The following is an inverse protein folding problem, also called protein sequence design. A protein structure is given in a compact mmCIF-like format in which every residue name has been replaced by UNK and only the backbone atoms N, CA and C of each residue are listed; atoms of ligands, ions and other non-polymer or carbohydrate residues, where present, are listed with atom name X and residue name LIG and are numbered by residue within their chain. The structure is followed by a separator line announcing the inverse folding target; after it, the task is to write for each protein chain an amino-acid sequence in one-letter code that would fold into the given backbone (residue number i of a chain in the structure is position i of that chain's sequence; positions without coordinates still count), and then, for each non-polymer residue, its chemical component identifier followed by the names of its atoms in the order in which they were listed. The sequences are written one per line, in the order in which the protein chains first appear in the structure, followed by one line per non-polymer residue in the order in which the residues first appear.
data_IF_149936501168
#
_entry.id   IF_149936501168
#
_cell.length_a   1.000
_cell.length_b   1.000
_cell.length_c   1.000
_cell.angle_alpha   90.00
_cell.angle_beta   90.00
_cell.angle_gamma   90.00
#
_symmetry.space_group_name_H-M   'P 1'
#
loop_
_entity.id
_entity.type
_entity.pdbx_description
1 polymer ?
#
# COMPACT_ATOMS: atom_id res chain seq x y z
N UNK A 1 34.07 -6.63 -46.05
CA UNK A 1 32.26 -6.29 -46.12
C UNK A 1 31.53 -7.60 -45.07
N UNK A 2 31.44 -7.39 -43.98
CA UNK A 2 31.08 -8.50 -43.14
C UNK A 2 30.13 -7.32 -41.82
N UNK A 3 29.20 -7.25 -42.42
CA UNK A 3 28.19 -6.64 -41.57
C UNK A 3 28.29 -6.88 -39.93
N UNK A 4 28.39 -5.85 -38.98
CA UNK A 4 27.82 -5.66 -37.43
C UNK A 4 26.99 -5.98 -37.56
N UNK A 5 26.05 -6.75 -36.97
CA UNK A 5 24.99 -6.79 -35.91
C UNK A 5 24.87 -6.71 -34.86
N UNK A 6 24.53 -5.34 -34.84
CA UNK A 6 24.31 -4.78 -33.18
C UNK A 6 23.18 -5.38 -32.43
N UNK A 7 23.72 -6.50 -31.92
CA UNK A 7 23.04 -6.83 -30.42
C UNK A 7 22.74 -6.01 -29.46
N UNK A 8 21.54 -5.49 -29.45
CA UNK A 8 20.80 -4.41 -28.88
C UNK A 8 20.29 -4.99 -26.97
N UNK A 9 21.55 -4.61 -26.26
CA UNK A 9 21.65 -4.60 -25.04
C UNK A 9 20.23 -3.84 -24.54
N UNK A 10 19.46 -4.84 -23.80
CA UNK A 10 17.95 -4.46 -23.08
C UNK A 10 18.81 -3.76 -21.69
N UNK A 11 18.89 -2.40 -21.63
CA UNK A 11 19.23 -1.66 -20.73
C UNK A 11 17.95 -1.56 -20.01
N UNK A 12 17.65 -2.85 -19.27
CA UNK A 12 16.76 -1.91 -18.22
C UNK A 12 16.30 -0.55 -17.63
N UNK A 13 15.27 -0.06 -18.39
CA UNK A 13 14.78 1.65 -17.80
C UNK A 13 15.08 1.64 -16.24
N UNK A 14 15.67 1.48 -15.55
CA UNK A 14 16.09 2.12 -14.18
C UNK A 14 15.21 3.75 -14.15
N UNK A 15 13.57 3.04 -13.90
CA UNK A 15 12.49 4.34 -13.71
C UNK A 15 12.74 5.55 -13.10
N UNK A 16 13.78 6.87 -13.14
CA UNK A 16 14.35 7.50 -12.60
C UNK A 16 13.32 8.58 -12.54
N UNK A 17 12.62 9.40 -11.44
CA UNK A 17 11.51 10.11 -11.17
C UNK A 17 12.89 11.63 -11.16
N UNK A 18 12.77 12.18 -12.07
CA UNK A 18 13.63 13.68 -12.50
C UNK A 18 13.22 14.89 -11.89
N UNK A 19 11.66 15.30 -11.58
CA UNK A 19 10.97 16.24 -11.28
C UNK A 19 9.98 15.77 -10.52
N UNK A 20 8.98 16.96 -9.65
CA UNK A 20 7.64 17.09 -8.92
C UNK A 20 6.32 16.42 -10.08
N UNK A 21 6.72 17.45 -11.24
CA UNK A 21 5.85 17.44 -12.33
C UNK A 21 5.74 15.93 -12.99
N UNK A 22 6.73 15.64 -13.13
CA UNK A 22 6.56 14.19 -14.00
C UNK A 22 5.85 13.21 -13.16
N UNK A 23 6.74 13.12 -11.67
CA UNK A 23 5.46 12.46 -10.55
C UNK A 23 4.12 12.37 -10.48
N UNK A 24 3.56 13.79 -10.65
CA UNK A 24 2.41 14.70 -10.91
C UNK A 24 1.82 13.82 -12.08
N UNK A 25 2.49 14.01 -13.35
CA UNK A 25 1.47 13.39 -14.34
C UNK A 25 2.01 11.71 -14.51
N UNK A 26 2.84 11.22 -13.97
CA UNK A 26 2.69 9.64 -14.10
C UNK A 26 1.62 9.18 -13.06
N UNK A 27 1.32 9.38 -12.21
CA UNK A 27 0.55 9.61 -11.00
C UNK A 27 -1.20 9.56 -11.69
N UNK A 28 -1.20 10.66 -12.29
CA UNK A 28 -2.66 10.97 -12.78
C UNK A 28 -2.66 10.19 -14.09
N UNK A 29 -1.91 9.88 -15.03
CA UNK A 29 -1.82 8.85 -15.91
C UNK A 29 -2.08 7.53 -15.79
N UNK A 30 -1.32 7.30 -14.31
CA UNK A 30 -1.84 5.84 -13.67
C UNK A 30 -3.47 6.09 -12.93
N UNK A 31 -4.51 6.91 -13.33
CA UNK A 31 -5.67 7.17 -12.73
C UNK A 31 -5.98 7.58 -11.40
N UNK A 32 -4.77 8.19 -10.81
CA UNK A 32 -4.47 8.53 -9.28
C UNK A 32 -4.66 10.34 -9.46
N UNK A 33 -5.66 11.09 -9.31
CA UNK A 33 -5.54 12.23 -8.97
C UNK A 33 -5.00 13.10 -7.99
N UNK A 34 -3.19 13.07 -8.75
CA UNK A 34 -2.61 13.97 -7.46
C UNK A 34 -2.17 15.32 -7.47
N UNK A 35 -2.22 15.89 -6.44
CA UNK A 35 -2.14 17.31 -6.38
C UNK A 35 -0.49 17.46 -5.94
N UNK A 36 0.09 18.94 -6.05
CA UNK A 36 1.01 19.19 -5.95
C UNK A 36 2.18 18.72 -5.03
N UNK A 37 1.53 19.59 -3.85
CA UNK A 37 1.87 19.31 -2.66
C UNK A 37 2.42 17.37 -2.25
N UNK A 38 1.26 16.47 -3.00
CA UNK A 38 1.61 15.43 -2.62
C UNK A 38 2.62 14.79 -3.43
N UNK A 39 2.65 15.12 -4.45
CA UNK A 39 3.89 14.60 -6.21
C UNK A 39 5.20 14.99 -5.28
N UNK A 40 5.23 16.47 -4.52
CA UNK A 40 6.34 16.84 -4.30
C UNK A 40 6.98 15.83 -2.86
N UNK A 41 6.11 15.79 -2.00
CA UNK A 41 6.36 14.63 -0.93
C UNK A 41 6.84 13.43 -0.96
N UNK A 42 6.01 13.13 -2.31
CA UNK A 42 6.31 11.73 -3.08
C UNK A 42 7.78 11.89 -3.75
N UNK A 43 7.96 12.62 -4.61
CA UNK A 43 9.09 12.92 -5.05
C UNK A 43 10.45 12.84 -4.19
N UNK A 44 10.20 14.06 -2.81
CA UNK A 44 11.46 13.89 -1.88
C UNK A 44 11.29 12.77 -1.45
N UNK A 45 10.34 11.55 -1.22
CA UNK A 45 10.29 10.18 -0.34
C UNK A 45 11.76 9.44 -1.25
N UNK A 46 11.30 9.23 -2.65
CA UNK A 46 12.07 8.62 -4.07
C UNK A 46 13.14 9.16 -4.16
N UNK A 47 13.59 10.46 -3.76
CA UNK A 47 15.12 11.48 -4.37
C UNK A 47 15.85 11.05 -2.80
N UNK A 48 15.04 11.10 -1.25
CA UNK A 48 16.25 10.88 -0.46
C UNK A 48 15.90 9.57 0.46
N UNK A 49 15.08 8.53 -0.41
CA UNK A 49 15.34 6.99 0.29
C UNK A 49 14.67 6.58 1.52
N UNK A 50 13.79 8.02 1.95
CA UNK A 50 12.77 7.78 3.21
C UNK A 50 11.88 7.61 3.29
N UNK A 51 11.03 6.89 4.18
CA UNK A 51 9.16 6.06 3.96
C UNK A 51 8.59 7.60 4.22
N UNK A 52 7.29 7.11 3.20
CA UNK A 52 6.48 8.17 2.88
C UNK A 52 5.20 8.13 4.46
N UNK A 53 4.87 8.90 5.11
CA UNK A 53 3.66 8.85 6.12
C UNK A 53 2.88 9.36 5.37
N UNK A 54 1.79 8.88 5.34
CA UNK A 54 0.47 9.16 5.17
C UNK A 54 -0.86 9.30 5.81
N UNK A 55 -1.15 10.31 6.72
CA UNK A 55 -2.10 10.26 7.58
C UNK A 55 -3.19 11.15 6.98
N UNK A 56 -5.09 11.09 7.87
CA UNK A 56 -6.24 11.49 6.84
C UNK A 56 -6.97 10.42 7.34
N UNK A 57 -8.23 10.86 6.99
CA UNK A 57 -9.54 10.12 7.50
C UNK A 57 -9.09 8.74 6.55
N UNK A 58 -10.45 7.81 7.00
CA UNK A 58 -10.50 6.67 6.03
C UNK A 58 -11.17 7.01 4.89
N UNK A 59 -10.80 6.37 3.91
CA UNK A 59 -11.61 6.77 2.67
C UNK A 59 -11.24 7.46 1.46
N UNK A 60 -9.87 8.36 1.95
CA UNK A 60 -9.32 9.55 1.16
C UNK A 60 -8.57 9.05 0.08
N UNK A 61 -8.33 8.13 -0.11
CA UNK A 61 -6.92 7.33 -1.22
C UNK A 61 -6.11 6.94 -0.72
N UNK A 62 -5.69 7.43 0.73
CA UNK A 62 -4.11 6.89 1.27
C UNK A 62 -3.36 5.48 0.38
N UNK A 63 -4.07 4.21 0.65
CA UNK A 63 -3.56 3.01 0.20
C UNK A 63 -3.69 2.89 -1.37
N UNK A 64 -4.23 3.59 -2.00
CA UNK A 64 -4.21 4.13 -3.67
C UNK A 64 -2.97 4.53 -3.97
N UNK A 65 -2.52 5.42 -3.28
CA UNK A 65 -0.85 6.26 -3.61
C UNK A 65 0.20 4.73 -3.86
N UNK A 66 0.29 4.16 -2.82
CA UNK A 66 1.06 3.06 -3.32
C UNK A 66 0.65 2.19 -4.52
N UNK A 67 -0.69 1.82 -4.95
CA UNK A 67 -0.71 1.39 -5.55
C UNK A 67 -0.56 1.76 -7.30
N UNK A 68 -0.66 2.83 -7.43
CA UNK A 68 -0.68 3.84 -8.77
C UNK A 68 0.86 3.85 -8.39
N UNK A 69 1.80 4.48 -7.52
CA UNK A 69 2.70 4.50 -7.40
C UNK A 69 3.84 2.91 -8.16
N UNK A 70 3.35 1.98 -7.80
CA UNK A 70 3.80 0.59 -7.81
C UNK A 70 3.95 0.67 -9.34
N UNK A 71 2.21 0.50 -10.13
CA UNK A 71 2.11 0.61 -11.53
C UNK A 71 2.88 1.60 -12.11
N UNK A 72 2.80 3.29 -11.90
CA UNK A 72 3.83 3.72 -12.25
C UNK A 72 5.12 3.63 -12.58
N UNK A 73 6.08 2.92 -11.78
CA UNK A 73 7.22 2.50 -11.08
C UNK A 73 7.61 1.28 -12.32
N UNK A 74 6.73 0.37 -11.84
CA UNK A 74 6.94 -1.21 -13.02
C UNK A 74 7.72 -1.92 -11.64
N UNK A 75 7.24 -1.93 -10.41
CA UNK A 75 7.39 -2.10 -9.25
C UNK A 75 6.54 -2.93 -8.20
N UNK A 76 6.83 -4.11 -8.09
CA UNK A 76 5.94 -5.11 -6.99
C UNK A 76 5.53 -3.95 -6.00
N UNK A 77 4.23 -4.30 -5.61
CA UNK A 77 3.53 -3.69 -4.44
C UNK A 77 3.72 -5.45 -3.37
N UNK A 78 3.76 -4.80 -2.16
CA UNK A 78 3.99 -5.64 -0.97
C UNK A 78 3.39 -5.10 0.43
N UNK A 79 2.19 -5.55 0.98
CA UNK A 79 1.46 -4.83 1.38
C UNK A 79 1.45 -5.65 3.25
N UNK A 80 1.52 -4.56 3.60
CA UNK A 80 1.96 -5.12 4.84
C UNK A 80 0.16 -4.48 5.98
N UNK A 81 -0.86 -5.60 5.78
CA UNK A 81 -2.27 -4.21 7.08
C UNK A 81 -1.57 -5.07 8.00
N UNK A 82 -1.89 -3.99 8.94
CA UNK A 82 -1.72 -3.76 10.37
C UNK A 82 -3.17 -4.10 10.87
N UNK A 83 -2.80 -4.95 12.00
CA UNK A 83 -4.35 -4.73 13.05
C UNK A 83 -3.67 -4.92 14.42
N UNK A 84 -4.77 -5.70 15.14
CA UNK A 84 -4.21 -5.42 16.83
C UNK A 84 -3.72 -6.51 16.93
N UNK A 85 -2.77 -6.64 18.06
CA UNK A 85 -1.67 -7.89 18.05
C UNK A 85 -1.09 -8.77 17.03
N UNK A 86 -0.55 -7.44 16.14
CA UNK A 86 0.08 -8.09 15.10
C UNK A 86 1.42 -7.73 15.71
N UNK A 87 2.37 -8.87 15.83
CA UNK A 87 4.15 -9.36 15.95
C UNK A 87 4.91 -8.60 15.44
N UNK A 88 6.42 -8.69 15.78
CA UNK A 88 7.30 -8.86 14.70
C UNK A 88 7.60 -9.61 13.98
N UNK A 89 7.17 -10.95 14.52
CA UNK A 89 7.32 -12.47 13.72
C UNK A 89 6.63 -12.76 13.32
N UNK A 90 4.85 -12.44 12.79
CA UNK A 90 4.26 -12.53 11.70
C UNK A 90 4.27 -11.76 10.77
N UNK A 91 5.20 -10.33 10.95
CA UNK A 91 5.24 -9.17 10.08
C UNK A 91 6.31 -9.87 9.01
N UNK A 92 7.34 -10.92 9.78
CA UNK A 92 8.85 -11.06 9.23
C UNK A 92 8.53 -12.23 8.27
N UNK A 93 8.31 -13.61 8.89
CA UNK A 93 8.37 -14.88 8.84
C UNK A 93 7.39 -15.48 9.04
N UNK A 94 7.36 -16.66 8.38
CA UNK A 94 6.68 -18.12 9.38
C UNK A 94 7.40 -19.41 9.43
N UNK A 95 7.56 -20.25 9.97
CA UNK A 95 7.86 -21.67 9.49
C UNK A 95 7.15 -22.52 9.28
N UNK A 96 7.82 -23.09 8.02
CA UNK A 96 6.40 -24.15 7.49
C UNK A 96 6.45 -25.42 8.54
N UNK A 97 5.93 -25.51 9.27
CA UNK A 97 5.62 -26.79 10.30
C UNK A 97 5.42 -27.87 9.89
N UNK A 98 4.18 -27.87 8.67
CA UNK A 98 3.80 -28.93 7.95
C UNK A 98 4.54 -29.77 7.30
N UNK A 99 5.50 -28.66 6.37
CA UNK A 99 6.73 -29.27 5.69
C UNK A 99 7.64 -30.01 6.84
N UNK A 100 8.29 -29.23 7.69
CA UNK A 100 9.06 -29.70 8.47
C UNK A 100 8.78 -30.95 8.81
N UNK A 101 7.57 -30.83 9.45
CA UNK A 101 6.88 -32.43 9.97
C UNK A 101 7.02 -33.86 9.02
N UNK A 102 6.63 -33.51 7.63
CA UNK A 102 6.74 -34.47 6.63
C UNK A 102 8.31 -34.75 6.43
N UNK A 103 9.03 -33.93 6.41
CA UNK A 103 10.95 -33.85 6.19
C UNK A 103 11.12 -34.78 7.29
N UNK A 104 10.71 -34.68 8.29
CA UNK A 104 11.00 -35.22 9.46
C UNK A 104 10.69 -37.14 9.40
N UNK A 105 9.33 -37.11 9.15
CA UNK A 105 8.74 -38.34 9.23
C UNK A 105 9.44 -39.61 7.81
N UNK A 106 9.87 -38.96 6.47
CA UNK A 106 10.64 -39.36 5.78
C UNK A 106 11.90 -39.95 6.21
N UNK A 107 12.81 -38.66 6.70
CA UNK A 107 14.05 -39.12 7.33
C UNK A 107 13.53 -40.19 8.59
N UNK A 108 13.02 -40.10 9.50
CA UNK A 108 12.51 -41.62 9.97
C UNK A 108 12.23 -42.83 9.46
N UNK A 109 11.63 -42.60 7.76
CA UNK A 109 11.15 -43.82 7.51
C UNK A 109 12.68 -44.35 6.57
N UNK A 110 13.42 -43.57 6.55
CA UNK A 110 14.86 -44.36 5.53
C UNK A 110 16.13 -44.18 6.43
N UNK A 111 15.82 -44.57 7.87
CA UNK A 111 16.39 -45.37 8.85
C UNK A 111 17.93 -44.50 8.71
N UNK A 112 18.32 -43.24 9.18
CA UNK A 112 19.28 -42.17 9.08
C UNK A 112 19.40 -40.95 8.86
N UNK A 113 19.29 -40.18 9.49
CA UNK A 113 20.47 -39.42 9.12
C UNK A 113 20.65 -38.44 10.92
N UNK A 114 22.31 -38.58 11.09
CA UNK A 114 22.63 -37.86 12.46
C UNK A 114 21.55 -36.74 12.86
N UNK A 115 20.98 -36.97 14.01
CA UNK A 115 20.25 -35.59 14.64
C UNK A 115 20.65 -34.12 14.70
N UNK A 116 21.68 -34.17 14.47
CA UNK A 116 22.61 -32.59 14.69
C UNK A 116 22.44 -31.71 12.46
N UNK A 117 22.48 -32.63 11.59
CA UNK A 117 22.13 -32.30 10.63
C UNK A 117 20.63 -31.70 10.23
N UNK A 118 20.13 -32.43 10.56
CA UNK A 118 18.09 -32.48 10.70
C UNK A 118 17.75 -31.32 11.35
N UNK A 119 18.37 -30.90 12.56
CA UNK A 119 18.04 -29.32 13.00
C UNK A 119 18.28 -28.30 12.12
N UNK A 120 19.58 -28.30 11.67
CA UNK A 120 19.88 -27.14 10.10
C UNK A 120 19.05 -27.01 9.26
N UNK A 121 18.94 -28.19 8.80
CA UNK A 121 18.03 -28.35 7.68
C UNK A 121 16.47 -28.27 7.37
N UNK A 122 15.68 -28.32 8.56
CA UNK A 122 14.58 -27.90 9.23
C UNK A 122 14.25 -26.28 9.59
N UNK A 123 15.36 -25.83 9.52
CA UNK A 123 15.64 -24.17 10.22
C UNK A 123 16.47 -23.68 8.55
N UNK A 124 16.31 -24.05 7.58
CA UNK A 124 16.80 -23.83 6.36
C UNK A 124 15.55 -22.53 5.73
N UNK A 125 16.22 -21.98 4.37
CA UNK A 125 15.29 -20.74 3.85
C UNK A 125 14.40 -22.00 2.93
N UNK A 126 14.46 -23.58 2.71
CA UNK A 126 13.47 -24.15 2.04
C UNK A 126 12.02 -24.32 3.05
N UNK A 127 12.14 -24.32 4.48
CA UNK A 127 11.06 -23.92 5.15
C UNK A 127 10.57 -22.74 5.83
N UNK A 128 11.43 -21.72 5.18
CA UNK A 128 10.89 -20.33 5.64
C UNK A 128 9.87 -19.85 4.67
N UNK A 129 8.78 -19.38 4.99
CA UNK A 129 7.54 -18.94 4.39
C UNK A 129 7.96 -17.06 5.20
N UNK A 130 8.47 -16.42 3.70
CA UNK A 130 8.90 -14.63 3.67
C UNK A 130 7.47 -14.35 3.94
N UNK A 131 7.21 -13.58 4.81
CA UNK A 131 6.09 -12.52 5.58
C UNK A 131 6.44 -11.05 4.73
N UNK A 132 5.50 -10.22 4.22
CA UNK A 132 5.58 -8.83 3.75
C UNK A 132 7.58 -8.13 4.33
N UNK A 133 7.35 -7.91 5.43
CA UNK A 133 8.53 -7.67 5.84
C UNK A 133 9.83 -7.82 5.25
N UNK A 134 9.87 -9.52 5.27
CA UNK A 134 10.81 -10.26 4.62
C UNK A 134 11.14 -9.94 3.12
N UNK A 135 9.86 -10.58 2.83
CA UNK A 135 9.63 -10.39 1.28
C UNK A 135 10.48 -8.73 0.61
N UNK A 136 9.82 -7.79 1.26
CA UNK A 136 10.36 -6.56 0.76
C UNK A 136 11.95 -5.81 1.15
N UNK A 137 12.65 -7.06 1.93
CA UNK A 137 14.11 -7.03 2.11
C UNK A 137 14.62 -7.81 1.07
N UNK A 138 14.18 -8.25 0.51
CA UNK A 138 14.37 -10.37 -0.65
C UNK A 138 14.39 -8.72 -1.90
N UNK A 139 13.55 -8.07 -2.11
CA UNK A 139 13.52 -7.45 -3.13
C UNK A 139 12.99 -8.66 -4.19
N UNK A 140 12.80 -8.14 -5.37
CA UNK A 140 12.76 -8.99 -6.89
C UNK A 140 13.73 -8.68 -7.95
N UNK A 141 13.53 -8.97 -9.09
CA UNK A 141 14.10 -8.65 -10.70
C UNK A 141 13.36 -7.66 -11.29
N UNK A 142 12.28 -6.89 -10.81
CA UNK A 142 11.76 -5.66 -11.13
C UNK A 142 12.39 -4.52 -10.14
N UNK A 143 14.00 -5.00 -9.32
CA UNK A 143 14.28 -3.78 -8.37
C UNK A 143 13.42 -3.83 -7.13
N UNK A 144 13.95 -2.90 -6.41
CA UNK A 144 13.04 -2.61 -5.09
C UNK A 144 11.65 -2.33 -4.89
N UNK A 145 10.83 -2.90 -4.26
CA UNK A 145 9.13 -3.19 -4.11
C UNK A 145 9.28 -2.12 -3.83
N UNK A 146 7.89 -1.37 -3.59
CA UNK A 146 6.80 -1.08 -2.79
C UNK A 146 6.58 -1.58 -1.35
N UNK A 147 6.82 -1.28 -0.59
CA UNK A 147 6.29 -1.50 0.83
C UNK A 147 5.24 -1.17 1.65
N UNK A 148 3.85 -1.27 1.13
CA UNK A 148 3.28 -0.28 1.77
C UNK A 148 2.81 -1.05 3.15
N UNK A 149 3.07 -0.49 4.15
CA UNK A 149 2.94 -0.71 5.94
C UNK A 149 0.87 -0.16 5.98
N UNK A 150 -0.06 -0.98 6.07
CA UNK A 150 -0.99 -0.02 6.13
C UNK A 150 -2.35 0.07 7.60
N UNK A 151 -2.82 0.96 7.65
CA UNK A 151 -3.21 1.47 9.09
C UNK A 151 -2.14 0.77 10.24
N UNK A 152 -1.24 1.41 10.27
CA UNK A 152 -0.22 1.36 11.32
C UNK A 152 -0.56 1.49 12.37
N UNK A 153 -1.62 2.48 12.70
CA UNK A 153 -2.60 3.17 13.92
C UNK A 153 -3.40 2.06 14.68
N UNK A 154 -3.63 0.90 13.76
CA UNK A 154 -3.92 -0.19 14.76
C UNK A 154 -2.97 -1.50 15.19
N UNK A 155 -1.71 -0.86 15.30
CA UNK A 155 -0.82 -1.75 15.82
C UNK A 155 -0.75 -1.23 17.31
N UNK A 156 0.33 -1.84 18.24
CA UNK A 156 1.10 -1.47 19.35
C UNK A 156 2.18 -1.07 19.40
N UNK A 157 2.70 -0.18 20.39
CA UNK A 157 3.85 0.13 20.54
C UNK A 157 5.17 -0.50 20.46
N UNK A 158 5.16 -1.67 20.82
CA UNK A 158 5.96 -2.87 20.76
C UNK A 158 6.54 -3.03 19.32
N UNK A 159 5.32 -2.85 18.26
CA UNK A 159 5.51 -3.25 16.54
C UNK A 159 6.13 -1.96 16.22
N UNK A 160 5.76 -0.67 16.36
CA UNK A 160 6.50 0.74 15.99
C UNK A 160 7.57 0.64 16.57
N UNK A 161 7.88 0.31 17.65
CA UNK A 161 9.67 -0.10 18.41
C UNK A 161 10.34 -1.45 17.29
N UNK A 162 9.80 -2.04 16.97
CA UNK A 162 9.75 -2.66 15.90
C UNK A 162 10.66 -2.62 14.19
N UNK A 163 9.31 -1.74 13.82
CA UNK A 163 9.06 -1.04 12.13
C UNK A 163 10.10 0.00 12.63
N UNK A 164 10.86 0.93 13.85
CA UNK A 164 11.82 1.71 13.53
C UNK A 164 13.30 1.30 13.35
N UNK A 165 13.26 -0.19 14.03
CA UNK A 165 14.37 -0.21 13.69
C UNK A 165 14.96 -0.94 12.50
N UNK A 166 13.89 -1.97 11.94
CA UNK A 166 13.88 -2.48 10.96
C UNK A 166 13.50 -1.21 9.48
N UNK A 167 13.15 -0.18 9.60
CA UNK A 167 13.12 0.30 9.21
C UNK A 167 14.52 1.16 8.47
N UNK A 168 15.45 1.60 9.71
CA UNK A 168 16.13 2.45 9.95
C UNK A 168 17.52 1.59 9.02
N UNK A 169 17.84 0.36 9.12
CA UNK A 169 18.81 -0.33 8.45
C UNK A 169 18.13 -1.16 7.08
N UNK A 170 17.16 -1.19 7.18
CA UNK A 170 16.44 -2.12 6.25
C UNK A 170 16.81 -3.69 6.22
N UNK A 171 17.13 -3.61 7.62
CA UNK A 171 17.54 -5.13 7.86
C UNK A 171 16.24 -5.61 8.77
N UNK A 172 16.47 -7.27 8.81
CA UNK A 172 15.64 -7.85 9.76
C UNK A 172 15.92 -9.05 10.51
N UNK A 173 15.95 -9.52 11.36
CA UNK A 173 16.74 -10.79 11.83
C UNK A 173 15.80 -12.06 12.29
N UNK A 174 16.25 -13.06 11.68
CA UNK A 174 15.72 -14.50 11.85
C UNK A 174 17.01 -15.28 12.91
N UNK A 175 16.31 -15.30 13.97
CA UNK A 175 17.24 -16.25 15.32
C UNK A 175 17.80 -17.60 14.63
N UNK A 176 17.54 -18.09 13.63
CA UNK A 176 18.19 -19.40 13.19
C UNK A 176 18.62 -19.05 11.95
N UNK A 177 18.67 -17.95 11.12
CA UNK A 177 18.97 -17.44 10.18
C UNK A 177 20.20 -16.68 10.00
N UNK A 178 20.10 -15.59 11.29
CA UNK A 178 20.76 -14.86 10.94
C UNK A 178 20.25 -13.13 10.81
N UNK A 179 20.60 -11.83 10.17
CA UNK A 179 20.54 -10.54 9.72
C UNK A 179 20.16 -10.63 8.21
N UNK A 180 19.32 -10.59 7.63
CA UNK A 180 19.29 -10.29 6.70
C UNK A 180 18.64 -8.64 6.22
N UNK A 181 19.86 -8.43 5.41
CA UNK A 181 19.52 -6.66 4.77
C UNK A 181 19.22 -6.96 3.59
N UNK A 182 18.28 -5.65 3.23
CA UNK A 182 17.78 -5.20 2.09
C UNK A 182 18.99 -5.37 0.97
N UNK A 183 19.27 -5.50 0.10
CA UNK A 183 20.33 -4.95 -1.41
C UNK A 183 20.09 -3.44 -1.60
N UNK A 184 18.97 -3.51 -1.90
CA UNK A 184 18.34 -2.18 -2.50
C UNK A 184 17.41 -1.59 -1.16
N UNK A 185 17.13 -0.65 -0.95
CA UNK A 185 16.06 -0.42 0.18
C UNK A 185 14.68 -0.44 -0.32
N UNK A 186 13.70 -1.49 -0.27
CA UNK A 186 11.93 -0.70 -0.10
C UNK A 186 12.10 0.34 -0.23
N UNK A 187 11.08 0.89 -1.58
CA UNK A 187 10.14 2.47 -1.65
C UNK A 187 9.20 2.00 0.01
N UNK A 188 8.89 2.57 0.89
CA UNK A 188 8.52 2.57 2.33
C UNK A 188 7.30 3.89 2.17
N UNK A 189 6.03 3.16 2.20
CA UNK A 189 4.72 4.52 3.04
C UNK A 189 4.07 3.57 3.60
N UNK A 190 3.67 3.96 4.56
CA UNK A 190 3.23 4.23 5.96
C UNK A 190 1.59 4.60 5.83
N UNK A 191 0.34 4.57 5.62
CA UNK A 191 -0.49 5.17 6.28
C UNK A 191 -1.17 5.01 7.52
N UNK A 192 -2.08 5.75 7.85
CA UNK A 192 -2.93 5.72 9.45
C UNK A 192 -3.68 6.65 9.51
N UNK A 193 -4.87 5.79 9.61
CA UNK A 193 -6.33 6.45 10.20
C UNK A 193 -6.53 7.69 11.14
N UNK A 194 -5.31 7.47 12.03
CA UNK A 194 -5.07 8.21 13.43
C UNK A 194 -6.52 7.29 14.06
N UNK A 195 -6.88 6.36 14.34
CA UNK A 195 -7.39 5.85 15.57
C UNK A 195 -6.69 6.06 16.72
N UNK A 196 -5.26 6.05 16.36
CA UNK A 196 -4.38 6.31 17.81
C UNK A 196 -3.15 7.44 17.29
N UNK A 197 -2.65 7.95 18.14
CA UNK A 197 -1.58 8.32 17.69
C UNK A 197 -0.24 7.39 17.65
N UNK A 198 0.61 7.64 16.46
CA UNK A 198 1.48 7.13 16.03
C UNK A 198 2.81 6.97 16.64
N UNK A 199 3.95 6.66 17.39
CA UNK A 199 4.70 7.14 17.99
C UNK A 199 5.86 8.48 17.39
N UNK A 200 5.98 9.30 18.27
CA UNK A 200 7.08 10.28 17.17
C UNK A 200 8.15 10.35 16.85
N UNK A 201 8.62 9.02 17.23
CA UNK A 201 10.06 8.58 16.49
C UNK A 201 9.83 7.83 15.25
N UNK A 202 9.31 6.95 15.04
CA UNK A 202 8.72 6.66 13.49
C UNK A 202 8.26 7.57 12.48
N UNK A 203 7.34 8.68 13.08
CA UNK A 203 7.21 10.00 11.99
C UNK A 203 8.16 10.59 11.60
N UNK A 204 9.56 11.39 12.49
CA UNK A 204 10.63 11.84 12.62
C UNK A 204 11.13 11.33 11.48
N UNK A 205 11.20 9.91 11.07
CA UNK A 205 12.29 9.24 10.86
C UNK A 205 11.62 8.95 8.51
N UNK A 206 10.17 9.83 8.46
CA UNK A 206 9.24 9.47 7.74
C UNK A 206 9.25 11.01 7.19
N UNK A 207 9.11 11.28 5.64
CA UNK A 207 8.22 12.16 4.97
C UNK A 207 7.27 12.49 5.13
N UNK A 208 6.10 13.45 6.11
CA UNK A 208 4.50 13.32 6.46
C UNK A 208 4.19 13.90 5.24
N UNK A 209 3.01 13.81 4.91
CA UNK A 209 2.06 14.54 4.51
C UNK A 209 0.31 13.85 5.26
N UNK A 210 -0.33 15.05 5.45
CA UNK A 210 -1.98 14.98 5.52
C UNK A 210 -2.68 14.71 4.25
N UNK A 211 -3.53 13.55 3.96
CA UNK A 211 -4.31 13.65 2.98
C UNK A 211 -5.79 14.01 3.39
N UNK A 212 -6.08 15.55 3.04
CA UNK A 212 -7.16 16.00 3.11
C UNK A 212 -8.68 14.97 2.09
N UNK A 213 -9.94 15.72 2.37
CA UNK A 213 -11.22 14.99 1.33
C UNK A 213 -10.40 16.54 0.28
N UNK A 214 -10.87 15.95 -0.76
CA UNK A 214 -10.59 16.55 -2.21
C UNK A 214 -11.55 17.61 -2.44
N UNK A 215 -10.91 18.93 -2.94
CA UNK A 215 -12.12 19.90 -2.88
C UNK A 215 -12.82 19.01 -3.87
N UNK A 216 -14.16 19.91 -4.82
CA UNK A 216 -14.98 19.38 -5.88
C UNK A 216 -14.77 19.61 -6.89
N UNK A 217 -13.55 20.12 -7.42
CA UNK A 217 -12.80 19.85 -8.64
C UNK A 217 -11.91 18.34 -8.71
N UNK A 218 -11.27 18.17 -7.83
CA UNK A 218 -10.64 16.89 -7.43
C UNK A 218 -11.38 15.74 -7.76
N UNK A 219 -12.53 16.09 -6.64
CA UNK A 219 -12.93 14.78 -6.37
C UNK A 219 -13.59 14.47 -7.79
N UNK A 220 -14.46 15.65 -8.16
CA UNK A 220 -15.16 15.51 -10.06
C UNK A 220 -14.40 14.76 -10.51
N UNK A 221 -12.65 15.25 -10.94
CA UNK A 221 -11.60 14.35 -12.02
C UNK A 221 -11.48 13.36 -10.97
N UNK A 222 -11.33 12.66 -9.85
CA UNK A 222 -11.36 11.17 -9.21
C UNK A 222 -12.72 10.62 -9.50
N UNK A 223 -13.60 11.25 -9.59
CA UNK A 223 -15.02 10.71 -10.00
C UNK A 223 -15.38 10.27 -11.85
N UNK A 224 -14.70 11.00 -12.69
CA UNK A 224 -14.76 10.59 -13.94
C UNK A 224 -13.52 9.91 -14.24
N UNK A 225 -12.73 10.01 -13.32
CA UNK A 225 -11.12 8.84 -13.70
C UNK A 225 -12.04 7.32 -13.57
N UNK A 226 -12.27 7.06 -12.24
CA UNK A 226 -13.09 5.54 -11.40
C UNK A 226 -14.33 5.38 -12.21
N UNK A 227 -14.88 6.04 -12.75
CA UNK A 227 -16.47 5.68 -13.07
C UNK A 227 -17.09 6.95 -14.45
N UNK A 228 -16.09 6.39 -15.75
CA UNK A 228 -16.08 7.09 -16.80
C UNK A 228 -17.56 6.71 -17.70
N UNK A 229 -18.04 6.20 -17.13
CA UNK A 229 -19.68 5.93 -17.74
C UNK A 229 -20.57 6.82 -17.71
N UNK A 230 -20.21 7.26 -16.05
CA UNK A 230 -21.27 7.53 -15.44
C UNK A 230 -21.66 9.57 -16.56
N UNK A 231 -22.88 10.31 -16.55
CA UNK A 231 -22.89 11.05 -16.96
C UNK A 231 -22.41 12.06 -16.23
N UNK A 232 -21.76 13.36 -17.22
CA UNK A 232 -21.41 14.67 -16.87
C UNK A 232 -21.87 15.28 -15.55
N UNK A 233 -23.16 15.41 -16.04
CA UNK A 233 -24.20 16.07 -14.77
C UNK A 233 -24.65 15.76 -13.76
N UNK A 234 -24.62 13.88 -13.50
CA UNK A 234 -24.74 13.13 -12.59
C UNK A 234 -23.82 13.34 -11.62
N UNK A 235 -22.46 12.75 -13.18
CA UNK A 235 -20.89 13.01 -11.78
C UNK A 235 -21.14 14.20 -11.08
N UNK A 236 -21.85 15.53 -11.45
CA UNK A 236 -21.69 16.97 -10.70
C UNK A 236 -22.23 17.21 -9.42
N UNK A 237 -24.08 16.39 -9.99
CA UNK A 237 -24.79 16.37 -8.72
C UNK A 237 -24.22 15.25 -7.48
N UNK A 238 -23.59 13.78 -7.95
CA UNK A 238 -22.88 13.22 -6.36
C UNK A 238 -21.89 14.09 -5.93
N UNK A 239 -21.10 14.64 -6.66
CA UNK A 239 -19.73 15.17 -6.17
C UNK A 239 -20.58 16.45 -5.18
N UNK A 240 -21.28 17.10 -5.48
CA UNK A 240 -21.73 18.47 -5.12
C UNK A 240 -22.95 17.97 -3.56
N UNK A 241 -23.40 16.70 -3.98
CA UNK A 241 -23.94 16.21 -3.16
C UNK A 241 -23.04 15.75 -1.52
N UNK A 242 -22.44 15.05 -1.87
CA UNK A 242 -21.08 14.32 -1.04
C UNK A 242 -20.00 15.68 -0.57
N UNK A 243 -19.95 16.73 -1.02
CA UNK A 243 -19.71 17.80 -0.51
C UNK A 243 -20.20 18.31 0.48
N UNK A 244 -21.60 19.10 0.53
CA UNK A 244 -22.82 18.90 1.33
C UNK A 244 -22.88 18.10 2.33
N UNK A 245 -22.77 16.87 2.12
CA UNK A 245 -23.30 16.12 3.05
C UNK A 245 -21.76 16.08 4.30
N UNK A 246 -20.51 16.50 4.03
CA UNK A 246 -19.25 16.46 4.33
C UNK A 246 -19.66 17.86 5.34
N UNK A 247 -20.32 18.78 5.31
CA UNK A 247 -20.56 19.92 5.86
C UNK A 247 -21.73 19.49 7.29
N UNK A 248 -22.49 18.30 7.26
CA UNK A 248 -23.22 18.29 7.98
C UNK A 248 -22.23 17.38 9.68
N UNK A 249 -23.21 17.38 10.43
CA UNK A 249 -22.28 17.14 11.62
C UNK A 249 -22.70 15.33 11.71
N UNK A 250 -22.16 14.57 10.93
CA UNK A 250 -22.26 13.06 11.16
C UNK A 250 -21.37 12.39 11.93
N UNK A 251 -21.46 11.24 12.25
CA UNK A 251 -20.28 10.70 12.96
C UNK A 251 -19.49 10.20 11.97
N UNK A 252 -19.73 9.77 10.75
CA UNK A 252 -18.10 9.46 9.85
C UNK A 252 -18.67 10.16 8.81
N UNK A 253 -18.04 10.68 8.28
CA UNK A 253 -18.04 11.45 6.77
C UNK A 253 -17.92 10.58 5.61
N UNK A 254 -18.59 10.90 4.89
CA UNK A 254 -17.97 9.70 3.47
C UNK A 254 -17.05 10.19 2.88
N UNK A 255 -16.33 9.15 2.72
CA UNK A 255 -14.73 9.38 1.89
C UNK A 255 -14.77 9.37 0.69
N UNK A 256 -14.30 9.67 -0.50
CA UNK A 256 -14.07 9.13 -1.96
C UNK A 256 -14.49 7.94 -2.11
N UNK A 257 -14.18 7.19 -1.52
CA UNK A 257 -14.01 5.88 -1.98
C UNK A 257 -15.68 5.36 -1.73
N UNK A 258 -16.64 5.63 -0.97
CA UNK A 258 -18.33 5.96 -0.89
C UNK A 258 -18.03 6.53 -1.96
N UNK A 259 -17.95 7.67 -2.53
CA UNK A 259 -18.20 8.34 -3.43
C UNK A 259 -17.76 7.49 -5.01
N UNK A 260 -17.34 7.06 -5.00
CA UNK A 260 -16.90 6.16 -6.06
C UNK A 260 -17.74 4.87 -5.87
N UNK A 261 -17.99 4.10 -4.84
CA UNK A 261 -18.87 3.53 -4.82
C UNK A 261 -20.84 3.95 -5.12
N UNK A 262 -21.01 4.94 -4.35
CA UNK A 262 -22.47 5.52 -4.83
C UNK A 262 -22.67 5.18 -6.20
N UNK A 263 -21.42 6.02 -6.80
CA UNK A 263 -21.67 6.20 -8.21
C UNK A 263 -21.76 5.00 -9.18
N UNK A 264 -21.28 3.87 -8.68
CA UNK A 264 -21.58 2.37 -9.47
C UNK A 264 -22.59 2.01 -8.69
N UNK A 265 -23.33 2.64 -7.90
CA UNK A 265 -24.70 1.98 -7.49
C UNK A 265 -25.68 2.58 -8.50
N UNK A 266 -25.57 4.23 -8.91
CA UNK A 266 -26.29 5.20 -9.20
C UNK A 266 -26.32 4.39 -11.06
N UNK A 267 -24.64 3.79 -11.32
CA UNK A 267 -24.91 3.10 -13.16
C UNK A 267 -25.44 1.93 -12.66
N UNK A 268 -25.23 1.18 -12.00
CA UNK A 268 -26.18 -0.32 -12.05
C UNK A 268 -27.91 -0.24 -11.42
N UNK A 269 -28.05 1.18 -11.29
CA UNK A 269 -29.48 1.30 -11.57
C UNK A 269 -29.64 2.20 -12.80
N UNK A 270 -29.36 2.24 -13.72
CA UNK A 270 -29.48 3.69 -14.88
C UNK A 270 -30.26 4.46 -14.44
N UNK A 271 -29.67 5.07 -13.01
CA UNK A 271 -30.10 6.47 -12.97
C UNK A 271 -29.19 7.44 -13.71
N UNK A 272 -30.27 8.86 -13.89
CA UNK A 272 -30.11 9.36 -14.90
C UNK A 272 -29.85 11.15 -13.81
N UNK A 273 -30.74 10.92 -12.82
CA UNK A 273 -30.47 12.01 -12.11
C UNK A 273 -30.50 11.61 -10.61
N UNK A 274 -30.28 12.20 -9.68
CA UNK A 274 -30.62 12.51 -8.02
C UNK A 274 -31.79 12.70 -7.95
N UNK A 275 -32.71 12.38 -7.77
CA UNK A 275 -34.02 12.53 -7.43
C UNK A 275 -33.78 11.96 -5.35
N UNK A 276 -34.78 12.79 -4.76
CA UNK A 276 -34.98 12.09 -3.45
C UNK A 276 -35.50 11.13 -3.47
N UNK A 277 -36.52 10.44 -4.00
CA UNK A 277 -35.88 8.77 -3.91
C UNK A 277 -34.83 7.86 -4.40
N UNK A 278 -34.18 8.39 -5.57
CA UNK A 278 -32.73 7.84 -5.65
C UNK A 278 -32.04 7.81 -4.20
N UNK A 279 -31.95 9.27 -3.77
CA UNK A 279 -30.93 8.95 -3.14
C UNK A 279 -30.95 8.33 -1.98
N UNK A 280 -32.48 8.34 -1.44
CA UNK A 280 -33.19 7.69 0.02
C UNK A 280 -33.11 6.15 -0.18
N UNK A 281 -33.35 5.45 -0.90
CA UNK A 281 -33.34 4.30 -2.10
C UNK A 281 -31.26 3.64 -1.92
N UNK A 282 -30.51 5.19 -2.20
CA UNK A 282 -28.86 4.67 -2.05
C UNK A 282 -28.24 4.62 -1.23
N UNK A 283 -28.64 5.77 0.25
CA UNK A 283 -27.91 6.15 1.01
C UNK A 283 -26.78 5.20 1.77
N UNK A 284 -27.62 4.14 2.28
CA UNK A 284 -26.60 2.95 2.89
C UNK A 284 -25.24 2.97 1.78
N UNK A 285 -25.06 3.39 0.67
CA UNK A 285 -23.94 3.11 0.21
C UNK A 285 -22.97 3.91 0.59
N UNK A 286 -23.57 5.42 0.73
CA UNK A 286 -22.55 6.37 1.26
C UNK A 286 -22.29 6.90 2.95
N UNK A 287 -23.79 6.77 3.93
CA UNK A 287 -23.52 6.44 5.23
C UNK A 287 -23.67 5.19 5.68
N UNK A 288 -22.63 4.54 6.47
CA UNK A 288 -22.30 3.44 7.26
C UNK A 288 -22.91 3.48 8.61
N UNK A 289 -23.65 4.45 9.31
CA UNK A 289 -24.25 4.56 10.61
C UNK A 289 -25.31 5.48 10.30
N UNK A 290 -26.53 5.29 11.16
CA UNK A 290 -27.78 5.58 11.50
C UNK A 290 -27.05 6.73 12.30
N UNK A 291 -27.55 7.84 11.82
CA UNK A 291 -27.08 9.66 12.14
C UNK A 291 -28.68 10.03 12.30
#
# INVERSE_FOLDING_TARGET
MLSDAAIGSGAERVFTVESIDQVQERLNAGGYVCGRALATVVFLSLKLGRPLFLEGEAGVGKTEIAKALAACLGRNLIRLQCYEGLDASSAVYEWNFAAQMIAIRTVEATGGVERRGLKQELFSEEFLIARPLLQAMQGDDRGPPILLIDELDRTDEPFEAFLLEALSDFQVTIPELGSIKAPEPPIVIVTSNRTREVHDALKRRCLYHWVDYPDFDRELAILKAQAPNLAADLSREVVAFIQALREEDLFKKPGVAETIDWAKCLLALDSISLSPEVIADTLGAILKYQD
#
